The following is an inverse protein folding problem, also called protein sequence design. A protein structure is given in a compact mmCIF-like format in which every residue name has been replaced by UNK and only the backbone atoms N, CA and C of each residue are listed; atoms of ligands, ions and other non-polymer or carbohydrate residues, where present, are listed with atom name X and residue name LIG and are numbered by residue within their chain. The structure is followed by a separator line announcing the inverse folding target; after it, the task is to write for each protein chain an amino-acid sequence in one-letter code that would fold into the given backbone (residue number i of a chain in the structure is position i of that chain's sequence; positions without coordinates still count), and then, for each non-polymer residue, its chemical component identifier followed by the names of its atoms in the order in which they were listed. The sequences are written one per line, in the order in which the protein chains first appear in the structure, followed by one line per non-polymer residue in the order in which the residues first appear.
data_IF_580454102556
#
_entry.id   IF_580454102556
#
_cell.length_a   1.000
_cell.length_b   1.000
_cell.length_c   1.000
_cell.angle_alpha   90.00
_cell.angle_beta   90.00
_cell.angle_gamma   90.00
#
_symmetry.space_group_name_H-M   'P 1'
#
loop_
_entity.id
_entity.type
_entity.pdbx_description
1 polymer ?
#
# COMPACT_ATOMS: atom_id res chain seq x y z
N UNK A 1 6.87 14.11 18.56
CA UNK A 1 6.01 13.10 18.86
C UNK A 1 5.90 11.96 17.66
N UNK A 2 5.86 10.72 17.94
CA UNK A 2 5.52 9.47 17.27
C UNK A 2 3.91 8.85 17.46
N UNK A 3 3.21 8.70 16.17
CA UNK A 3 2.13 7.71 16.40
C UNK A 3 1.94 6.86 15.08
N UNK A 4 1.67 5.93 15.61
CA UNK A 4 0.80 4.63 14.56
C UNK A 4 -0.49 5.19 13.94
N UNK A 5 -0.85 5.55 12.46
CA UNK A 5 -1.91 5.85 12.72
C UNK A 5 -2.60 4.37 11.88
N UNK A 6 -3.82 4.53 12.01
CA UNK A 6 -4.71 3.08 11.92
C UNK A 6 -4.62 2.48 10.05
N UNK A 7 -4.17 2.69 9.72
CA UNK A 7 -3.36 2.33 7.90
C UNK A 7 -2.06 1.63 8.41
N UNK A 8 -1.36 1.28 9.41
CA UNK A 8 -0.42 1.04 9.82
C UNK A 8 1.62 1.56 9.96
N UNK A 9 1.06 3.16 9.15
CA UNK A 9 2.30 3.50 8.85
C UNK A 9 2.54 4.82 10.37
N UNK A 10 3.68 4.42 10.85
CA UNK A 10 4.15 4.85 11.64
C UNK A 10 5.01 6.93 11.31
N UNK A 11 4.41 7.75 11.58
CA UNK A 11 4.50 8.97 11.84
C UNK A 11 4.64 9.79 12.69
N UNK A 12 6.24 10.80 12.40
CA UNK A 12 6.76 11.50 13.37
C UNK A 12 6.34 13.07 13.03
N UNK A 13 6.12 13.71 14.21
CA UNK A 13 5.28 14.65 14.05
C UNK A 13 6.27 15.27 14.92
N UNK A 14 6.95 16.83 14.00
CA UNK A 14 8.12 17.74 14.72
C UNK A 14 7.42 19.42 15.05
N UNK A 15 7.56 20.17 16.05
CA UNK A 15 7.51 21.98 15.64
C UNK A 15 8.45 22.41 15.33
N UNK A 16 8.39 23.06 14.73
CA UNK A 16 9.89 23.95 13.94
C UNK A 16 9.16 25.10 13.95
N UNK A 17 9.34 25.61 14.98
CA UNK A 17 8.71 27.46 15.27
C UNK A 17 7.50 27.22 15.35
N UNK A 18 6.20 27.90 14.57
CA UNK A 18 5.35 27.71 14.96
C UNK A 18 4.79 26.84 13.67
N UNK A 19 5.07 26.02 12.80
CA UNK A 19 4.58 25.39 12.28
C UNK A 19 5.25 23.88 12.64
N UNK A 20 4.09 23.10 12.18
CA UNK A 20 4.13 21.16 12.50
C UNK A 20 4.50 20.90 10.64
N UNK A 21 5.62 19.74 10.93
CA UNK A 21 5.92 19.08 10.53
C UNK A 21 5.64 17.44 10.61
N UNK A 22 5.27 16.80 9.62
CA UNK A 22 4.59 15.38 9.89
C UNK A 22 5.66 14.56 8.61
N UNK A 23 6.47 13.76 8.97
CA UNK A 23 7.39 12.72 8.54
C UNK A 23 6.87 11.76 8.60
N UNK A 24 6.55 10.45 7.40
CA UNK A 24 6.51 9.15 7.75
C UNK A 24 8.00 8.30 7.89
N UNK A 25 7.91 7.86 8.94
CA UNK A 25 8.92 7.29 9.46
C UNK A 25 9.16 5.34 8.64
N UNK A 26 10.16 5.41 8.19
CA UNK A 26 10.18 4.02 7.65
C UNK A 26 11.80 3.42 7.94
N UNK A 27 11.47 1.90 7.96
CA UNK A 27 12.93 1.43 8.42
C UNK A 27 13.12 0.47 7.13
N UNK A 28 14.15 0.57 6.38
CA UNK A 28 14.77 -0.03 5.28
C UNK A 28 16.52 -0.21 5.63
N UNK A 29 16.54 -1.88 5.56
CA UNK A 29 18.02 -2.46 5.62
C UNK A 29 18.66 -1.62 6.94
N UNK A 30 17.68 -1.59 8.20
CA UNK A 30 18.12 -1.40 9.14
C UNK A 30 18.41 0.59 9.29
N UNK A 31 18.21 1.04 8.02
CA UNK A 31 17.99 2.81 8.20
C UNK A 31 17.37 3.23 8.66
N UNK A 32 17.04 4.16 9.45
CA UNK A 32 15.63 4.98 9.37
C UNK A 32 15.62 6.20 8.04
N UNK A 33 14.67 5.99 7.36
CA UNK A 33 13.89 6.72 6.23
C UNK A 33 12.94 7.63 7.01
N UNK A 34 12.80 8.98 6.60
CA UNK A 34 12.15 9.66 6.93
C UNK A 34 11.16 10.71 5.62
N UNK A 35 10.24 10.28 5.21
CA UNK A 35 9.81 10.56 4.09
C UNK A 35 8.76 11.59 4.54
N UNK A 36 8.39 13.00 4.13
CA UNK A 36 8.15 14.47 4.54
C UNK A 36 6.16 13.91 3.81
N UNK A 37 5.35 13.98 4.99
CA UNK A 37 4.14 14.08 4.75
C UNK A 37 3.81 15.57 4.60
N UNK A 38 3.42 15.66 3.54
CA UNK A 38 2.60 17.14 2.92
C UNK A 38 3.77 18.06 3.21
N UNK A 39 3.33 19.68 3.36
CA UNK A 39 3.90 21.14 3.11
C UNK A 39 3.79 20.80 5.32
N UNK A 40 4.90 21.77 5.62
CA UNK A 40 4.27 22.43 7.05
C UNK A 40 3.05 23.07 7.30
N UNK A 41 2.49 22.67 8.24
CA UNK A 41 1.36 23.76 8.50
C UNK A 41 1.56 24.26 9.95
N UNK A 42 0.81 25.48 10.13
CA UNK A 42 1.05 26.36 11.27
C UNK A 42 -0.50 25.71 12.38
N UNK A 43 -1.15 24.97 12.06
CA UNK A 43 -2.14 24.75 13.24
C UNK A 43 -2.39 23.07 13.39
N UNK A 44 -2.99 22.90 14.64
CA UNK A 44 -3.44 21.72 15.12
C UNK A 44 -4.41 21.12 13.81
N UNK A 45 -5.37 21.52 13.67
CA UNK A 45 -6.77 21.17 12.68
C UNK A 45 -5.81 20.79 11.47
N UNK A 46 -5.17 21.63 10.71
CA UNK A 46 -4.27 21.37 9.42
C UNK A 46 -3.33 20.01 9.83
N UNK A 47 -2.88 20.09 10.76
CA UNK A 47 -1.85 18.52 10.52
C UNK A 47 -2.98 17.52 10.91
N UNK A 48 -3.96 17.46 11.54
CA UNK A 48 -5.10 16.69 11.50
C UNK A 48 -5.09 16.14 10.16
N UNK A 49 -5.56 17.40 9.74
CA UNK A 49 -6.24 16.96 8.12
C UNK A 49 -5.17 16.24 6.99
N UNK A 50 -4.27 16.58 7.27
CA UNK A 50 -2.74 15.79 6.55
C UNK A 50 -2.50 14.92 6.79
N UNK A 51 -2.36 14.48 8.30
CA UNK A 51 -2.74 13.13 8.38
C UNK A 51 -3.84 12.29 8.42
N UNK A 52 -5.24 12.60 8.01
CA UNK A 52 -6.20 12.21 8.17
C UNK A 52 -5.78 11.83 6.39
N UNK A 53 -5.45 12.92 5.26
CA UNK A 53 -5.81 12.28 3.76
C UNK A 53 -4.62 11.38 3.94
N UNK A 54 -3.50 11.38 4.42
CA UNK A 54 -2.34 10.55 4.20
C UNK A 54 -2.73 9.08 4.55
N UNK A 55 -3.42 9.00 6.07
CA UNK A 55 -3.66 7.56 6.14
C UNK A 55 -5.16 7.14 5.26
N UNK A 56 -5.84 8.19 5.04
CA UNK A 56 -6.77 7.66 3.87
C UNK A 56 -6.19 6.84 2.61
N UNK A 57 -5.53 6.97 1.67
CA UNK A 57 -4.09 7.42 0.82
C UNK A 57 -3.82 6.02 0.73
N UNK A 58 -3.86 6.14 1.80
CA UNK A 58 -2.27 4.77 2.39
C UNK A 58 -3.16 3.59 1.87
N UNK A 59 -4.34 3.60 3.07
CA UNK A 59 -4.97 2.61 3.28
C UNK A 59 -5.80 2.09 1.88
N UNK A 60 -6.50 3.27 0.85
CA UNK A 60 -6.44 2.88 -0.38
C UNK A 60 -5.55 2.25 -1.39
N UNK A 61 -4.54 2.30 -1.44
CA UNK A 61 -3.73 2.06 -2.13
C UNK A 61 -2.94 0.90 -1.18
N UNK A 62 -3.14 0.28 -0.40
CA UNK A 62 -2.60 -0.87 0.39
C UNK A 62 -4.04 -1.76 0.15
N UNK A 63 -5.41 -1.55 0.08
CA UNK A 63 -6.46 -1.91 -0.64
C UNK A 63 -6.37 -2.31 -1.70
N UNK A 64 -6.25 -1.50 -3.15
CA UNK A 64 -5.80 -1.56 -4.25
C UNK A 64 -4.71 -2.62 -4.84
N UNK A 65 -3.95 -2.84 -3.81
CA UNK A 65 -2.56 -4.11 -4.13
C UNK A 65 -3.13 -5.00 -3.68
N UNK A 66 -3.85 -5.32 -2.78
CA UNK A 66 -4.26 -6.82 -1.85
C UNK A 66 -5.25 -7.08 -2.96
N UNK A 67 -6.17 -6.08 -4.00
CA UNK A 67 -6.93 -6.32 -5.07
C UNK A 67 -6.02 -6.96 -6.30
N UNK A 68 -4.99 -6.29 -6.60
CA UNK A 68 -4.46 -6.60 -8.15
C UNK A 68 -3.64 -7.81 -7.78
N UNK A 69 -3.27 -8.08 -6.22
CA UNK A 69 -2.62 -9.62 -5.87
C UNK A 69 -3.97 -10.51 -6.50
N UNK A 70 -4.73 -10.62 -5.86
CA UNK A 70 -5.95 -11.61 -5.64
C UNK A 70 -6.02 -11.53 -7.52
N UNK A 71 -6.70 -10.76 -8.17
CA UNK A 71 -6.74 -10.67 -9.73
C UNK A 71 -5.84 -11.61 -10.46
N UNK A 72 -4.22 -11.14 -10.66
CA UNK A 72 -3.40 -12.01 -10.91
C UNK A 72 -3.35 -13.22 -10.39
N UNK A 73 -3.45 -13.77 -9.19
CA UNK A 73 -3.44 -14.90 -8.84
C UNK A 73 -5.03 -15.98 -9.51
N UNK A 74 -5.86 -15.19 -9.61
CA UNK A 74 -7.03 -15.67 -10.14
C UNK A 74 -6.88 -15.91 -12.02
N UNK A 75 -6.23 -15.13 -12.02
CA UNK A 75 -6.01 -15.12 -13.97
C UNK A 75 -5.14 -15.78 -14.34
N UNK A 76 -3.96 -16.53 -13.09
CA UNK A 76 -2.98 -17.52 -13.47
C UNK A 76 -3.29 -18.84 -13.24
N UNK A 77 -4.20 -19.18 -12.55
CA UNK A 77 -5.17 -20.27 -12.01
C UNK A 77 -5.86 -20.39 -13.42
N UNK A 78 -6.67 -19.61 -13.75
CA UNK A 78 -7.80 -19.74 -15.11
C UNK A 78 -6.35 -20.06 -16.03
N UNK A 79 -5.43 -19.22 -16.56
CA UNK A 79 -4.39 -19.65 -17.51
C UNK A 79 -4.31 -21.33 -17.71
N UNK A 80 -3.80 -21.37 -15.97
CA UNK A 80 -3.06 -23.01 -15.48
C UNK A 80 -4.81 -23.93 -16.19
N UNK A 81 -5.79 -23.77 -16.05
CA UNK A 81 -7.08 -24.27 -15.94
C UNK A 81 -7.10 -24.22 -18.11
N UNK A 82 -7.32 -23.82 -18.53
CA UNK A 82 -7.41 -23.73 -19.78
C UNK A 82 -5.99 -24.05 -20.68
N UNK A 83 -4.89 -24.59 -20.08
CA UNK A 83 -3.92 -25.25 -20.51
C UNK A 83 -4.07 -26.41 -20.59
N UNK A 84 -4.34 -26.95 -19.35
CA UNK A 84 -4.85 -28.64 -18.66
C UNK A 84 -6.24 -28.97 -19.43
N UNK A 85 -7.01 -28.20 -20.19
CA UNK A 85 -8.23 -28.39 -20.62
C UNK A 85 -7.80 -28.24 -22.26
N UNK A 86 -6.94 -27.92 -22.44
CA UNK A 86 -6.52 -27.79 -24.13
C UNK A 86 -5.85 -29.13 -24.29
N UNK A 87 -4.61 -29.32 -23.30
CA UNK A 87 -3.99 -30.30 -23.49
C UNK A 87 -5.10 -31.82 -23.84
N UNK A 88 -5.62 -32.02 -22.85
CA UNK A 88 -6.65 -33.00 -22.14
C UNK A 88 -7.90 -33.19 -23.27
N UNK A 89 -8.26 -31.70 -24.37
CA UNK A 89 -9.21 -32.33 -25.14
C UNK A 89 -7.92 -33.06 -26.82
N UNK A 90 -7.08 -31.98 -26.89
CA UNK A 90 -5.80 -32.44 -27.96
C UNK A 90 -5.49 -34.19 -27.44
N UNK A 91 -5.19 -34.42 -26.10
CA UNK A 91 -4.79 -36.03 -25.82
C UNK A 91 -6.61 -36.86 -26.61
N UNK A 92 -7.32 -36.63 -26.35
CA UNK A 92 -8.70 -37.29 -26.65
C UNK A 92 -8.92 -37.06 -28.44
N UNK A 93 -8.86 -36.16 -29.23
CA UNK A 93 -8.28 -35.93 -30.89
C UNK A 93 -7.35 -37.05 -31.14
N UNK A 94 -6.33 -37.25 -30.22
CA UNK A 94 -5.26 -37.76 -30.68
C UNK A 94 -5.64 -39.50 -30.62
N UNK A 95 -6.41 -39.92 -29.82
CA UNK A 95 -6.96 -41.15 -30.04
C UNK A 95 -6.21 -42.44 -29.24
N UNK A 96 -6.67 -42.16 -27.81
CA UNK A 96 -6.07 -42.92 -26.50
C UNK A 96 -7.47 -43.74 -26.24
#
# INVERSE_FOLDING_TARGET
MEVILGCGAQVRVTKKGNQFVAEEVLFQQGEELCDPIGKPVDSVEALLSVLCLFALTTYEQLSVSEMQQVISETAATLREYHELNCEYLASLEQGV
#
